data_IF_093196721745
#
_entry.id   IF_093196721745
#
_cell.length_a   1.000
_cell.length_b   1.000
_cell.length_c   1.000
_cell.angle_alpha   90.00
_cell.angle_beta   90.00
_cell.angle_gamma   90.00
#
_symmetry.space_group_name_H-M   'P 1'
#
loop_
_entity.id
_entity.type
_entity.pdbx_description
1 polymer ?
#
# COMPACT_ATOMS: atom_id res chain seq x y z
N UNK A 1 -16.42 -27.44 16.67
CA UNK A 1 -15.97 -26.87 15.58
C UNK A 1 -15.47 -25.26 15.84
N UNK A 2 -13.68 -25.30 16.00
CA UNK A 2 -13.15 -24.41 16.12
C UNK A 2 -12.61 -23.09 15.07
N UNK A 3 -13.28 -21.86 15.83
CA UNK A 3 -12.88 -21.12 14.53
C UNK A 3 -12.15 -20.33 13.69
N UNK A 4 -11.92 -20.25 12.51
CA UNK A 4 -10.65 -19.86 12.05
C UNK A 4 -10.05 -18.02 12.54
N UNK A 5 -9.22 -18.42 13.50
CA UNK A 5 -8.59 -17.18 13.72
C UNK A 5 -7.25 -16.59 13.01
N UNK A 6 -7.51 -17.16 11.81
CA UNK A 6 -6.06 -16.68 10.92
C UNK A 6 -6.22 -15.10 10.53
N UNK A 7 -7.49 -14.14 10.76
CA UNK A 7 -7.34 -12.85 10.10
C UNK A 7 -6.37 -12.14 11.01
N UNK A 8 -6.28 -12.45 12.32
CA UNK A 8 -5.50 -11.28 13.32
C UNK A 8 -4.26 -11.46 13.37
N UNK A 9 -3.82 -12.60 12.83
CA UNK A 9 -2.55 -12.66 12.96
C UNK A 9 -1.96 -12.53 11.45
N UNK A 10 -2.43 -12.26 10.52
CA UNK A 10 -2.04 -11.27 9.59
C UNK A 10 -1.56 -10.20 9.43
N UNK A 11 -2.68 -9.34 10.14
CA UNK A 11 -2.56 -7.47 10.88
C UNK A 11 -1.65 -7.13 11.64
N UNK A 12 -1.38 -7.88 12.40
CA UNK A 12 0.10 -7.46 13.13
C UNK A 12 1.49 -7.65 12.52
N UNK A 13 1.09 -8.78 11.74
CA UNK A 13 2.50 -8.61 10.65
C UNK A 13 3.03 -7.73 9.82
N UNK A 14 1.69 -7.38 9.54
CA UNK A 14 2.06 -5.63 8.61
C UNK A 14 2.57 -4.73 8.94
N UNK A 15 1.61 -4.24 10.52
CA UNK A 15 2.19 -3.38 11.50
C UNK A 15 3.62 -3.13 11.63
N UNK A 16 3.71 -4.48 12.02
CA UNK A 16 5.28 -5.23 12.06
C UNK A 16 6.64 -4.74 11.25
N UNK A 17 6.45 -4.81 10.12
CA UNK A 17 7.01 -4.94 8.81
C UNK A 17 6.79 -3.43 8.33
N UNK A 18 5.42 -2.23 8.16
CA UNK A 18 5.53 -1.54 7.79
C UNK A 18 6.32 -0.11 9.55
N UNK A 19 6.65 -0.63 10.57
CA UNK A 19 7.68 -0.04 11.41
C UNK A 19 9.08 0.08 11.19
N UNK A 20 9.37 -0.98 10.14
CA UNK A 20 10.89 -1.03 10.03
C UNK A 20 10.92 -0.58 8.45
N UNK A 21 10.14 -0.96 7.32
CA UNK A 21 10.19 0.05 6.36
C UNK A 21 10.12 1.64 6.78
N UNK A 22 9.44 2.19 8.05
CA UNK A 22 9.78 3.71 8.04
C UNK A 22 10.86 4.09 8.75
N UNK A 23 11.88 2.63 9.06
CA UNK A 23 13.43 3.19 9.94
C UNK A 23 13.81 2.94 8.86
N UNK A 24 14.02 2.12 7.97
CA UNK A 24 15.10 1.66 6.88
C UNK A 24 15.09 2.41 5.68
N UNK A 25 13.75 2.51 5.47
CA UNK A 25 13.58 2.12 3.65
C UNK A 25 13.13 4.04 3.80
N UNK A 26 13.25 4.10 2.15
CA UNK A 26 12.85 5.12 1.48
C UNK A 26 11.12 5.35 1.27
N UNK A 27 10.50 5.99 1.57
CA UNK A 27 8.87 6.22 1.65
C UNK A 27 8.38 7.00 0.91
N UNK A 28 7.37 7.46 0.50
CA UNK A 28 6.68 8.71 0.03
C UNK A 28 5.53 8.51 0.71
N UNK A 29 4.50 9.99 1.33
CA UNK A 29 3.04 9.64 1.98
C UNK A 29 2.31 10.71 0.76
N UNK A 30 1.12 10.17 0.98
CA UNK A 30 0.06 11.21 0.37
C UNK A 30 -0.27 11.28 -1.31
N UNK A 31 -1.15 11.26 -1.55
CA UNK A 31 -1.75 10.98 -2.95
C UNK A 31 -0.98 11.86 -4.63
N UNK A 32 -0.77 13.29 -4.16
CA UNK A 32 0.05 13.82 -5.25
C UNK A 32 1.66 13.21 -5.89
N UNK A 33 2.22 12.52 -4.66
CA UNK A 33 3.78 12.84 -4.21
C UNK A 33 3.95 11.22 -5.17
N UNK A 34 3.07 10.24 -4.61
CA UNK A 34 2.38 8.91 -4.88
C UNK A 34 2.10 8.37 -5.99
N UNK A 35 1.27 9.32 -6.80
CA UNK A 35 1.06 9.70 -8.43
C UNK A 35 2.22 9.74 -9.26
N UNK A 36 3.18 10.93 -8.53
CA UNK A 36 4.72 11.20 -9.43
C UNK A 36 5.49 10.06 -9.41
N UNK A 37 5.88 9.25 -8.26
CA UNK A 37 6.41 8.28 -8.07
C UNK A 37 6.04 6.56 -9.02
N UNK A 38 4.96 6.52 -8.68
CA UNK A 38 3.91 5.53 -9.84
C UNK A 38 4.81 6.02 -11.30
N UNK A 39 4.57 7.33 -11.88
CA UNK A 39 4.56 7.61 -13.26
C UNK A 39 6.17 7.33 -13.74
N UNK A 40 7.28 8.27 -12.44
CA UNK A 40 8.55 7.72 -12.42
C UNK A 40 9.44 6.31 -12.43
N UNK A 41 8.26 5.45 -12.48
CA UNK A 41 8.81 3.97 -12.38
C UNK A 41 9.18 3.62 -10.85
N UNK A 42 9.51 4.67 -9.86
CA UNK A 42 10.38 4.50 -8.39
C UNK A 42 9.75 3.73 -7.69
N UNK A 43 8.33 3.77 -7.96
CA UNK A 43 7.64 2.90 -6.40
C UNK A 43 7.49 1.67 -6.94
N UNK A 44 7.88 0.43 -5.86
CA UNK A 44 7.82 -0.94 -5.76
C UNK A 44 6.43 -1.39 -5.38
N UNK A 45 5.99 -0.88 -4.16
CA UNK A 45 4.68 -1.36 -3.49
C UNK A 45 4.02 0.13 -3.10
N UNK A 46 2.69 0.25 -2.93
CA UNK A 46 1.93 1.07 -2.72
C UNK A 46 0.51 0.35 -1.93
N UNK A 47 0.45 1.32 -0.74
CA UNK A 47 -0.88 0.87 0.55
C UNK A 47 -1.46 1.91 0.07
N UNK A 48 -3.01 1.24 0.00
CA UNK A 48 -3.99 2.25 0.06
C UNK A 48 -5.39 1.78 1.34
N UNK A 49 -5.03 2.77 2.36
CA UNK A 49 -6.06 3.11 3.11
C UNK A 49 -7.41 2.45 2.91
N UNK A 50 -7.76 1.95 3.73
CA UNK A 50 -9.72 1.93 3.84
C UNK A 50 -10.74 2.96 3.71
N UNK A 51 -9.94 4.27 3.96
CA UNK A 51 -10.58 5.49 4.06
C UNK A 51 -10.62 6.19 2.69
N UNK A 52 -9.45 5.75 2.01
CA UNK A 52 -9.20 6.81 0.94
C UNK A 52 -10.72 6.54 -0.18
N UNK A 53 -11.25 7.49 -0.33
CA UNK A 53 -12.26 8.50 -1.60
C UNK A 53 -12.15 7.10 -2.23
N UNK A 54 -13.39 6.61 -3.11
CA UNK A 54 -13.13 5.71 -3.87
C UNK A 54 -12.57 6.04 -5.77
N UNK A 55 -12.97 7.13 -5.63
CA UNK A 55 -12.39 7.61 -7.14
C UNK A 55 -10.82 7.49 -7.14
N UNK A 56 -10.35 8.57 -5.78
CA UNK A 56 -8.72 8.58 -5.63
C UNK A 56 -8.02 7.01 -5.70
N UNK A 57 -8.88 5.88 -4.86
CA UNK A 57 -8.43 4.29 -4.87
C UNK A 57 -8.45 4.16 -6.21
N UNK A 58 -9.31 4.03 -7.38
CA UNK A 58 -9.47 3.31 -8.61
C UNK A 58 -8.18 4.11 -9.43
N UNK A 59 -8.15 5.81 -8.93
CA UNK A 59 -7.39 6.05 -10.19
C UNK A 59 -5.84 5.79 -9.62
N UNK A 60 -5.48 5.70 -8.18
CA UNK A 60 -3.80 4.86 -8.31
C UNK A 60 -3.94 3.65 -8.21
N UNK A 61 -5.04 2.95 -8.17
CA UNK A 61 -5.12 1.11 -8.69
C UNK A 61 -4.54 1.16 -10.20
N UNK A 62 -5.35 2.28 -11.29
CA UNK A 62 -5.06 2.25 -12.74
C UNK A 62 -3.94 2.56 -12.61
N UNK A 63 -2.75 3.46 -12.35
CA UNK A 63 -1.68 3.75 -12.53
C UNK A 63 -0.58 2.58 -11.82
N UNK A 64 -0.97 2.23 -10.36
CA UNK A 64 -0.44 1.34 -10.28
C UNK A 64 -0.04 -0.06 -11.21
N UNK A 65 -1.23 -0.49 -11.59
CA UNK A 65 -1.49 -1.30 -13.18
C UNK A 65 -0.62 -1.32 -14.03
N UNK A 66 -0.39 0.08 -14.47
CA UNK A 66 -0.12 0.59 -15.95
C UNK A 66 1.50 0.21 -15.56
N UNK A 67 2.07 0.69 -14.12
CA UNK A 67 3.21 1.01 -14.13
C UNK A 67 4.09 -0.40 -13.31
N UNK A 68 3.38 -1.52 -13.31
CA UNK A 68 3.35 -3.61 -12.57
C UNK A 68 3.85 -2.78 -11.16
N UNK A 69 3.14 -2.19 -10.73
CA UNK A 69 3.56 -1.49 -8.81
C UNK A 69 2.43 -2.57 -8.40
N UNK A 70 3.25 -3.37 -7.13
CA UNK A 70 2.51 -4.01 -6.26
C UNK A 70 1.65 -3.16 -5.00
N UNK A 71 0.10 -3.56 -5.16
CA UNK A 71 -0.64 -2.45 -4.08
C UNK A 71 -1.62 -3.83 -3.01
N UNK A 72 -1.20 -2.72 -1.70
CA UNK A 72 -1.67 -3.63 -0.82
C UNK A 72 -2.70 -2.81 0.08
N UNK A 73 -3.49 -3.83 0.16
CA UNK A 73 -5.35 -2.85 0.89
C UNK A 73 -4.79 -3.09 2.49
#
# INVERSE_FOLDING_TARGET
>A
MVAPKEIKKSWESTNSRLQLVMKSVKYVLGYKQTLKMIRHGKAKLVILTNNCPALRKSEIEYYAMSAKTGVHH
#
